data_IF_881990281753
#
_entry.id   IF_881990281753
#
_cell.length_a   1.000
_cell.length_b   1.000
_cell.length_c   1.000
_cell.angle_alpha   90.00
_cell.angle_beta   90.00
_cell.angle_gamma   90.00
#
_symmetry.space_group_name_H-M   'P 1'
#
loop_
_entity.id
_entity.type
_entity.pdbx_description
1 polymer ?
#
# COMPACT_ATOMS: atom_id res chain seq x y z
N UNK A 1 20.35 23.96 -9.47
CA UNK A 1 20.80 22.46 -10.71
C UNK A 1 21.08 21.14 -10.78
N UNK A 2 20.72 20.51 -9.58
CA UNK A 2 20.94 19.34 -9.70
C UNK A 2 19.46 18.44 -8.91
N UNK A 3 18.59 19.11 -8.75
CA UNK A 3 17.14 18.67 -8.40
C UNK A 3 16.80 17.84 -9.74
N UNK A 4 16.96 18.56 -11.03
CA UNK A 4 15.89 18.59 -12.41
C UNK A 4 16.50 16.65 -13.37
N UNK A 5 17.81 16.96 -12.53
CA UNK A 5 18.30 15.66 -13.15
C UNK A 5 17.94 14.32 -12.47
N UNK A 6 17.42 14.42 -11.65
CA UNK A 6 16.57 13.02 -10.49
C UNK A 6 15.39 13.28 -11.18
N UNK A 7 14.67 14.02 -11.21
CA UNK A 7 13.39 13.77 -11.76
C UNK A 7 13.06 13.23 -13.35
N UNK A 8 14.13 13.64 -14.25
CA UNK A 8 13.96 12.94 -15.06
C UNK A 8 14.68 11.53 -15.19
N UNK A 9 15.82 10.93 -14.16
CA UNK A 9 16.27 9.74 -14.50
C UNK A 9 15.14 8.55 -13.26
N UNK A 10 13.74 9.39 -12.42
CA UNK A 10 13.13 8.94 -12.11
C UNK A 10 12.18 8.47 -12.87
N UNK A 11 11.50 9.74 -13.70
CA UNK A 11 10.92 9.76 -14.87
C UNK A 11 10.99 8.38 -15.83
N UNK A 12 12.25 8.32 -16.71
CA UNK A 12 12.78 7.32 -17.20
C UNK A 12 12.29 5.87 -16.66
N UNK A 13 12.68 5.69 -15.47
CA UNK A 13 13.04 4.64 -14.89
C UNK A 13 11.48 4.07 -14.69
N UNK A 14 10.46 4.80 -14.10
CA UNK A 14 8.89 4.39 -14.62
C UNK A 14 8.39 4.51 -15.84
N UNK A 15 9.11 5.29 -16.69
CA UNK A 15 8.55 5.08 -18.47
C UNK A 15 9.17 3.72 -18.80
N UNK A 16 10.69 3.22 -18.67
CA UNK A 16 10.94 1.93 -18.68
C UNK A 16 10.08 0.46 -18.12
N UNK A 17 9.75 0.18 -16.72
CA UNK A 17 9.03 -0.14 -16.43
C UNK A 17 7.86 -0.67 -17.20
N UNK A 18 6.91 0.72 -17.77
CA UNK A 18 5.73 0.39 -18.03
C UNK A 18 6.06 -0.14 -19.67
N UNK A 19 7.19 -0.02 -20.36
CA UNK A 19 7.25 -0.32 -21.61
C UNK A 19 8.08 -1.96 -21.73
N UNK A 20 8.41 -2.33 -20.74
CA UNK A 20 8.65 -4.34 -20.46
C UNK A 20 7.17 -4.72 -20.23
N UNK A 21 6.54 -4.51 -19.94
CA UNK A 21 4.83 -5.62 -19.66
C UNK A 21 4.69 -5.25 -21.23
N UNK A 22 4.85 -4.95 -22.43
CA UNK A 22 4.19 -5.24 -23.68
C UNK A 22 4.53 -6.62 -24.44
N UNK A 23 5.47 -7.26 -24.36
CA UNK A 23 5.77 -8.30 -25.29
C UNK A 23 4.88 -9.41 -25.15
N UNK A 24 4.57 -9.48 -26.51
CA UNK A 24 3.11 -10.47 -27.10
C UNK A 24 3.70 -11.52 -26.94
N UNK A 25 2.59 -12.65 -26.77
CA UNK A 25 2.96 -13.99 -26.89
C UNK A 25 1.21 -14.48 -27.83
N UNK A 26 1.64 -15.17 -28.63
CA UNK A 26 0.62 -15.68 -29.35
C UNK A 26 -1.00 -16.73 -28.85
N UNK A 27 -1.83 -16.01 -29.39
CA UNK A 27 -3.68 -16.69 -29.13
C UNK A 27 -3.99 -17.52 -29.71
N UNK A 28 -4.90 -18.03 -29.17
CA UNK A 28 -6.32 -19.29 -29.26
C UNK A 28 -7.37 -17.74 -29.89
N UNK A 29 -8.45 -18.51 -29.99
CA UNK A 29 -9.67 -17.12 -30.52
C UNK A 29 -10.49 -16.89 -29.70
N UNK A 30 -9.76 -17.52 -28.22
CA UNK A 30 -10.83 -17.02 -27.01
C UNK A 30 -9.53 -15.78 -26.26
N UNK A 31 -8.35 -16.01 -26.53
CA UNK A 31 -7.35 -14.97 -25.82
C UNK A 31 -6.90 -14.66 -27.26
N UNK A 32 -6.89 -13.56 -27.89
CA UNK A 32 -6.27 -12.72 -28.93
C UNK A 32 -4.91 -12.33 -28.31
N UNK A 33 -4.13 -12.21 -29.92
CA UNK A 33 -2.68 -11.76 -29.67
C UNK A 33 -2.45 -10.53 -28.65
N UNK A 34 -1.85 -10.35 -27.27
CA UNK A 34 -1.72 -9.42 -26.51
C UNK A 34 -2.45 -9.37 -25.11
N UNK A 35 -3.07 -10.73 -25.26
CA UNK A 35 -3.29 -10.67 -23.72
C UNK A 35 -2.78 -11.37 -22.69
N UNK A 36 -2.12 -10.76 -21.46
CA UNK A 36 -0.81 -10.89 -20.89
C UNK A 36 -1.08 -12.56 -20.58
N UNK A 37 -0.31 -12.90 -20.37
CA UNK A 37 -0.05 -15.19 -20.15
C UNK A 37 -0.64 -15.26 -19.18
N UNK A 38 -0.48 -14.36 -17.91
CA UNK A 38 -1.30 -14.73 -16.40
C UNK A 38 -2.79 -14.66 -17.03
N UNK A 39 -3.47 -13.48 -17.53
CA UNK A 39 -5.18 -13.31 -18.20
C UNK A 39 -5.46 -14.98 -18.94
N UNK A 40 -4.26 -15.41 -19.94
CA UNK A 40 -4.81 -15.89 -20.60
C UNK A 40 -5.55 -17.44 -19.95
N UNK A 41 -4.16 -17.75 -18.88
CA UNK A 41 -4.02 -19.01 -17.85
C UNK A 41 -5.05 -19.07 -17.58
N UNK A 42 -5.90 -17.87 -16.49
CA UNK A 42 -7.10 -17.73 -16.15
C UNK A 42 -8.08 -18.19 -16.94
N UNK A 43 -8.59 -17.83 -17.72
CA UNK A 43 -9.35 -17.92 -18.69
C UNK A 43 -9.48 -19.30 -19.05
N UNK A 44 -8.59 -19.79 -19.61
CA UNK A 44 -8.19 -21.15 -20.00
C UNK A 44 -8.74 -22.33 -18.49
N UNK A 45 -8.32 -21.77 -17.62
CA UNK A 45 -8.11 -22.41 -16.55
C UNK A 45 -10.26 -22.77 -16.08
N UNK A 46 -10.84 -21.56 -16.07
CA UNK A 46 -11.89 -21.16 -15.93
C UNK A 46 -12.83 -22.06 -17.00
N UNK A 47 -12.65 -22.48 -18.29
CA UNK A 47 -13.15 -22.82 -19.35
C UNK A 47 -12.87 -24.68 -19.23
N UNK A 48 -11.80 -25.16 -18.48
CA UNK A 48 -11.91 -26.37 -18.15
C UNK A 48 -12.53 -26.36 -16.61
N UNK A 49 -13.07 -25.58 -15.86
CA UNK A 49 -13.98 -25.97 -14.63
C UNK A 49 -15.27 -26.13 -15.50
N UNK A 50 -16.30 -27.04 -15.28
CA UNK A 50 -17.59 -26.82 -15.55
C UNK A 50 -18.25 -25.86 -14.65
N UNK A 51 -18.45 -25.42 -13.84
CA UNK A 51 -19.16 -24.47 -12.40
C UNK A 51 -18.88 -23.29 -13.53
N UNK A 52 -17.74 -23.37 -13.95
CA UNK A 52 -17.36 -21.72 -14.46
C UNK A 52 -17.16 -21.39 -15.93
N UNK A 53 -17.59 -22.51 -16.64
CA UNK A 53 -16.88 -22.24 -18.24
C UNK A 53 -18.01 -21.71 -18.85
N UNK A 54 -19.70 -22.19 -18.59
CA UNK A 54 -21.12 -21.33 -19.64
C UNK A 54 -20.64 -19.69 -19.04
N UNK A 55 -20.35 -19.37 -18.02
CA UNK A 55 -20.43 -18.03 -17.41
C UNK A 55 -19.08 -17.24 -18.45
N UNK A 56 -18.42 -17.87 -18.48
CA UNK A 56 -17.26 -17.20 -18.96
C UNK A 56 -17.16 -16.96 -20.27
N UNK A 57 -17.80 -18.15 -21.24
CA UNK A 57 -18.40 -17.99 -22.72
C UNK A 57 -19.34 -17.24 -22.68
N UNK A 58 -20.23 -16.92 -21.47
CA UNK A 58 -21.24 -15.85 -21.74
C UNK A 58 -20.54 -14.39 -21.55
N UNK A 59 -19.68 -13.78 -21.24
CA UNK A 59 -18.47 -12.86 -20.72
C UNK A 59 -17.39 -12.50 -21.91
N UNK A 60 -17.00 -13.60 -22.13
CA UNK A 60 -15.83 -13.48 -23.30
C UNK A 60 -16.44 -14.29 -24.69
N UNK A 61 -16.77 -12.94 -25.51
CA UNK A 61 -17.50 -13.49 -26.63
C UNK A 61 -16.48 -13.55 -27.74
N UNK A 62 -15.83 -14.69 -28.25
CA UNK A 62 -15.60 -14.56 -29.74
C UNK A 62 -16.25 -13.52 -30.55
N UNK A 63 -15.17 -12.36 -31.05
CA UNK A 63 -15.64 -10.83 -32.04
C UNK A 63 -15.97 -10.05 -31.21
N UNK A 64 -16.01 -10.06 -30.25
CA UNK A 64 -16.59 -8.85 -29.20
C UNK A 64 -15.60 -7.45 -29.51
N UNK A 65 -15.34 -6.68 -29.19
CA UNK A 65 -14.39 -5.51 -29.30
C UNK A 65 -13.36 -5.52 -28.14
N UNK A 66 -12.21 -5.84 -28.36
CA UNK A 66 -11.05 -5.80 -27.59
C UNK A 66 -11.36 -4.58 -26.68
N UNK A 67 -11.22 -4.89 -24.98
CA UNK A 67 -10.96 -3.63 -23.69
C UNK A 67 -9.75 -4.16 -23.38
N UNK A 68 -10.22 -4.05 -22.31
CA UNK A 68 -9.30 -4.32 -20.79
C UNK A 68 -8.35 -5.12 -21.29
N UNK A 69 -7.03 -5.12 -21.07
CA UNK A 69 -6.09 -6.24 -21.24
C UNK A 69 -6.00 -7.12 -22.85
N UNK A 70 -6.77 -6.37 -23.21
CA UNK A 70 -7.36 -7.09 -25.31
C UNK A 70 -8.36 -8.09 -24.87
N UNK A 71 -8.74 -8.30 -23.88
CA UNK A 71 -9.90 -9.23 -23.44
C UNK A 71 -11.04 -9.13 -24.25
N UNK A 72 -11.50 -9.64 -25.16
CA UNK A 72 -12.59 -9.46 -26.31
C UNK A 72 -14.46 -9.35 -24.86
N UNK A 73 -14.80 -8.28 -25.16
CA UNK A 73 -16.10 -8.10 -23.91
C UNK A 73 -15.72 -7.05 -23.31
N UNK A 74 -14.14 -7.22 -22.78
CA UNK A 74 -14.06 -6.61 -21.70
C UNK A 74 -13.82 -4.74 -21.62
N UNK A 75 -14.07 -4.29 -20.34
CA UNK A 75 -14.72 -2.71 -20.67
C UNK A 75 -13.79 -1.95 -21.46
N UNK A 76 -13.86 -1.22 -22.40
CA UNK A 76 -12.79 -0.06 -22.81
C UNK A 76 -12.96 1.02 -21.79
N UNK A 77 -11.79 1.39 -20.81
CA UNK A 77 -11.69 2.48 -20.07
C UNK A 77 -11.42 3.88 -21.18
N UNK A 78 -12.14 4.82 -20.74
CA UNK A 78 -12.07 5.72 -21.47
C UNK A 78 -10.52 6.97 -20.88
N UNK A 79 -9.71 6.89 -21.97
CA UNK A 79 -8.58 7.64 -21.29
C UNK A 79 -8.73 8.94 -20.55
N UNK A 80 -9.12 9.60 -21.25
CA UNK A 80 -9.20 11.25 -20.87
C UNK A 80 -10.14 11.14 -19.28
N UNK A 81 -10.89 10.32 -19.07
CA UNK A 81 -11.70 10.48 -17.34
C UNK A 81 -10.74 9.75 -16.79
N UNK A 82 -10.05 8.83 -16.86
CA UNK A 82 -9.17 7.92 -16.38
C UNK A 82 -7.80 9.15 -16.27
N UNK A 83 -7.67 9.47 -17.07
CA UNK A 83 -5.87 10.54 -16.68
C UNK A 83 -6.86 12.11 -15.51
N UNK A 84 -8.11 12.62 -16.20
CA UNK A 84 -8.73 13.74 -14.88
C UNK A 84 -8.50 12.81 -13.63
N UNK A 85 -9.03 11.67 -13.56
CA UNK A 85 -9.35 10.73 -12.28
C UNK A 85 -8.09 10.64 -11.81
N UNK A 86 -6.99 10.30 -12.36
CA UNK A 86 -5.48 10.25 -11.96
C UNK A 86 -4.79 11.73 -11.12
N UNK A 87 -5.14 12.51 -11.95
CA UNK A 87 -4.63 13.82 -11.91
C UNK A 87 -5.32 14.05 -10.39
N UNK A 88 -6.79 13.95 -10.12
CA UNK A 88 -8.04 14.32 -9.16
C UNK A 88 -7.17 13.41 -7.82
N UNK A 89 -6.95 12.08 -7.72
CA UNK A 89 -6.17 10.93 -7.44
C UNK A 89 -5.06 11.83 -6.73
N UNK A 90 -4.03 11.59 -7.47
CA UNK A 90 -2.78 12.51 -7.37
C UNK A 90 -3.09 14.09 -6.43
N UNK A 91 -3.69 14.85 -6.50
CA UNK A 91 -3.82 15.71 -5.54
C UNK A 91 -4.40 15.44 -4.44
N UNK A 92 -5.70 14.41 -4.17
CA UNK A 92 -6.16 13.79 -2.93
C UNK A 92 -4.42 12.91 -2.16
N UNK A 93 -3.37 12.53 -2.75
CA UNK A 93 -1.98 12.11 -2.64
C UNK A 93 -1.53 12.80 -1.76
N UNK A 94 -1.61 13.92 -2.33
CA UNK A 94 -0.73 15.15 -1.84
C UNK A 94 -1.44 16.08 -1.23
N UNK A 95 -2.67 15.69 -0.38
CA UNK A 95 -2.89 16.94 0.70
C UNK A 95 -3.66 16.00 2.02
N UNK A 96 -3.99 14.99 1.30
CA UNK A 96 -4.45 13.55 2.06
C UNK A 96 -4.01 12.53 2.97
N UNK A 97 -3.02 12.22 1.49
CA UNK A 97 -2.10 11.14 1.84
C UNK A 97 -2.60 9.95 2.17
N UNK A 98 -2.59 8.91 2.57
CA UNK A 98 -3.54 7.74 1.86
C UNK A 98 -5.14 7.48 1.61
N UNK A 99 -5.59 8.74 1.67
CA UNK A 99 -7.11 8.56 1.41
C UNK A 99 -7.12 8.43 -0.01
N UNK A 100 -5.84 9.11 -1.03
CA UNK A 100 -5.55 8.80 -2.21
C UNK A 100 -5.43 7.38 -2.59
N UNK A 101 -5.02 6.58 -1.84
CA UNK A 101 -4.75 4.66 -1.95
C UNK A 101 -6.67 4.31 -2.68
N UNK A 102 -7.68 4.60 -1.51
CA UNK A 102 -9.25 4.07 -1.50
C UNK A 102 -9.23 5.06 -2.70
N UNK A 103 -9.08 6.56 -3.26
CA UNK A 103 -9.91 6.89 -4.49
C UNK A 103 -9.54 6.28 -5.17
N UNK A 104 -8.22 5.80 -5.68
CA UNK A 104 -7.70 4.96 -6.80
C UNK A 104 -8.41 3.92 -7.15
N UNK A 105 -8.61 2.88 -5.61
CA UNK A 105 -9.26 1.81 -5.65
C UNK A 105 -10.39 2.27 -6.47
N UNK A 106 -11.22 2.99 -6.13
CA UNK A 106 -12.78 3.72 -6.35
C UNK A 106 -12.71 3.55 -8.11
N UNK A 107 -11.70 4.24 -8.46
CA UNK A 107 -11.04 4.66 -9.32
C UNK A 107 -11.57 3.03 -10.45
N UNK A 108 -10.81 2.57 -10.41
CA UNK A 108 -10.84 0.99 -11.00
C UNK A 108 -12.19 -0.01 -10.89
N UNK A 109 -12.89 0.96 -9.70
CA UNK A 109 -14.03 -0.04 -9.69
C UNK A 109 -15.41 0.89 -10.55
N UNK A 110 -15.33 2.09 -10.33
CA UNK A 110 -16.10 3.18 -11.30
C UNK A 110 -15.77 3.48 -12.77
N UNK A 111 -14.45 4.08 -12.93
CA UNK A 111 -13.92 4.77 -13.98
C UNK A 111 -13.88 3.34 -15.15
N UNK A 112 -13.06 2.37 -14.53
CA UNK A 112 -12.63 1.63 -15.57
C UNK A 112 -13.03 0.41 -15.94
N UNK A 113 -14.78 0.31 -14.99
CA UNK A 113 -15.64 -0.67 -14.51
C UNK A 113 -15.31 -2.16 -14.39
N UNK A 114 -13.89 -2.59 -13.67
CA UNK A 114 -13.81 -3.72 -13.35
C UNK A 114 -13.89 -4.47 -13.00
N UNK A 115 -14.72 -3.97 -11.79
CA UNK A 115 -15.51 -4.40 -11.00
C UNK A 115 -16.69 -5.30 -11.06
N UNK A 116 -17.29 -4.58 -11.65
CA UNK A 116 -18.83 -5.14 -12.50
C UNK A 116 -18.65 -6.49 -13.45
N UNK A 117 -16.87 -5.82 -14.45
CA UNK A 117 -16.46 -6.83 -15.34
C UNK A 117 -15.92 -8.43 -14.13
N UNK A 118 -15.59 -8.01 -13.57
CA UNK A 118 -14.55 -9.34 -12.65
C UNK A 118 -15.76 -9.88 -11.68
N UNK A 119 -17.17 -9.34 -11.47
CA UNK A 119 -18.34 -10.18 -11.23
C UNK A 119 -18.87 -10.95 -11.76
N UNK A 120 -19.24 -10.50 -13.17
CA UNK A 120 -19.76 -10.79 -14.12
C UNK A 120 -19.30 -12.54 -14.05
N UNK A 121 -18.15 -12.84 -14.37
CA UNK A 121 -17.36 -14.20 -14.35
C UNK A 121 -17.95 -15.02 -13.18
N UNK A 122 -18.40 -14.43 -12.15
CA UNK A 122 -18.77 -15.20 -10.89
C UNK A 122 -17.95 -15.24 -9.77
N UNK A 123 -18.48 -15.18 -8.44
CA UNK A 123 -17.45 -16.03 -7.47
C UNK A 123 -17.06 -16.87 -7.60
N UNK A 124 -15.41 -16.96 -7.15
CA UNK A 124 -15.06 -18.10 -7.49
C UNK A 124 -14.12 -18.54 -9.02
N UNK A 125 -14.68 -17.62 -9.67
CA UNK A 125 -13.87 -17.95 -11.23
C UNK A 125 -12.73 -17.50 -11.28
N UNK A 126 -11.21 -18.23 -11.68
CA UNK A 126 -10.24 -17.63 -12.13
C UNK A 126 -9.90 -16.52 -12.43
N UNK A 127 -10.54 -15.95 -13.24
CA UNK A 127 -10.66 -14.73 -14.25
C UNK A 127 -11.03 -13.60 -12.92
N UNK A 128 -12.31 -13.97 -12.35
CA UNK A 128 -12.84 -12.81 -11.15
C UNK A 128 -11.50 -12.39 -10.18
N UNK A 129 -10.72 -14.00 -9.99
CA UNK A 129 -9.67 -13.60 -8.72
C UNK A 129 -8.71 -12.71 -9.14
N UNK A 130 -8.38 -13.08 -10.36
CA UNK A 130 -7.26 -12.59 -11.05
C UNK A 130 -7.36 -11.09 -11.45
N UNK A 131 -8.50 -10.52 -11.86
CA UNK A 131 -9.12 -8.93 -11.92
C UNK A 131 -8.95 -8.78 -10.66
N UNK A 132 -9.43 -9.30 -9.57
CA UNK A 132 -9.77 -8.72 -8.56
C UNK A 132 -8.06 -8.64 -7.22
N UNK A 133 -7.20 -9.35 -7.60
CA UNK A 133 -6.08 -9.36 -7.41
C UNK A 133 -5.48 -8.33 -8.23
N UNK A 134 -5.62 -7.84 -9.30
CA UNK A 134 -5.00 -7.28 -9.90
C UNK A 134 -4.71 -5.58 -9.86
N UNK A 135 -6.42 -5.20 -9.61
CA UNK A 135 -6.99 -4.01 -8.97
C UNK A 135 -6.52 -4.15 -7.59
N UNK A 136 -6.19 -4.78 -6.69
CA UNK A 136 -5.65 -4.60 -5.13
C UNK A 136 -3.85 -4.18 -5.51
N UNK A 137 -3.03 -4.94 -6.42
CA UNK A 137 -2.44 -5.25 -6.19
C UNK A 137 -1.45 -3.67 -6.89
N UNK A 138 -2.21 -3.58 -7.94
CA UNK A 138 -1.95 -2.29 -8.82
C UNK A 138 -2.23 -0.63 -7.93
N UNK A 139 -2.94 -0.86 -6.79
CA UNK A 139 -3.75 0.16 -5.61
C UNK A 139 -2.11 -0.15 -5.11
N UNK A 140 -1.95 -0.97 -4.97
CA UNK A 140 -0.63 -1.24 -3.29
C UNK A 140 0.65 -0.20 -4.41
N UNK A 141 0.92 -0.74 -5.75
CA UNK A 141 2.36 -0.16 -5.97
C UNK A 141 2.13 1.52 -5.98
N UNK A 142 0.88 1.79 -6.36
CA UNK A 142 0.03 3.05 -6.74
C UNK A 142 1.09 4.03 -5.15
N UNK A 143 -0.02 3.20 -4.07
CA UNK A 143 0.39 3.68 -2.72
C UNK A 143 2.06 3.17 -2.35
N UNK A 144 2.61 2.74 -2.48
CA UNK A 144 3.70 2.40 -2.03
C UNK A 144 5.25 3.41 -2.53
N UNK A 145 4.56 3.51 -4.01
CA UNK A 145 5.28 4.31 -5.16
C UNK A 145 5.48 6.07 -4.40
N UNK A 146 3.85 6.12 -4.02
CA UNK A 146 3.53 7.72 -3.63
C UNK A 146 4.42 7.89 -2.07
N UNK A 147 4.21 6.62 -1.50
CA UNK A 147 4.87 6.77 -0.07
C UNK A 147 6.35 6.76 0.00
N UNK A 148 6.86 5.84 -0.84
CA UNK A 148 8.32 5.98 -0.75
C UNK A 148 8.81 7.28 -1.33
N UNK A 149 8.42 8.11 -2.59
CA UNK A 149 8.81 9.78 -2.73
C UNK A 149 8.45 10.90 -1.38
N UNK A 150 7.52 10.18 -1.18
CA UNK A 150 6.93 11.28 -0.01
C UNK A 150 8.03 11.08 1.21
N UNK A 151 8.33 10.26 1.52
CA UNK A 151 9.45 9.93 2.46
C UNK A 151 10.72 10.43 2.19
N UNK A 152 11.02 10.17 0.85
CA UNK A 152 12.34 10.59 0.57
C UNK A 152 12.37 12.09 0.82
N UNK A 153 11.12 12.71 0.16
CA UNK A 153 10.93 14.29 0.03
C UNK A 153 11.14 14.94 1.82
N UNK A 154 10.45 14.13 2.50
CA UNK A 154 10.20 14.39 4.58
C UNK A 154 11.47 14.20 4.55
N UNK A 155 12.56 12.91 4.38
CA UNK A 155 13.70 12.63 4.77
C UNK A 155 14.98 14.14 4.13
N UNK A 156 14.41 14.38 3.07
CA UNK A 156 15.39 15.88 2.87
C UNK A 156 15.00 17.20 3.32
N UNK A 157 13.76 17.10 3.80
CA UNK A 157 13.53 18.38 4.79
C UNK A 157 13.81 18.63 6.21
N UNK A 158 14.31 17.04 6.42
CA UNK A 158 14.66 16.70 7.74
C UNK A 158 13.28 16.44 8.53
N UNK A 159 12.26 16.02 8.16
CA UNK A 159 11.13 16.06 9.03
C UNK A 159 10.42 14.26 9.23
N UNK A 160 11.39 13.32 8.65
CA UNK A 160 11.16 12.40 9.15
C UNK A 160 11.74 11.74 9.88
N UNK A 161 10.75 11.09 11.06
CA UNK A 161 11.30 10.59 11.82
C UNK A 161 11.32 9.10 11.48
N UNK A 162 12.68 8.55 11.24
CA UNK A 162 13.35 7.61 10.04
C UNK A 162 13.18 6.21 11.92
N UNK A 163 12.83 6.49 12.76
CA UNK A 163 12.75 5.29 13.45
C UNK A 163 11.77 5.04 13.54
N UNK A 164 10.64 6.08 13.70
CA UNK A 164 9.67 5.76 13.77
C UNK A 164 8.37 4.61 12.69
N UNK A 165 8.78 5.29 11.38
CA UNK A 165 8.84 4.39 9.86
C UNK A 165 9.29 3.34 10.06
N UNK A 166 10.68 3.11 10.45
CA UNK A 166 10.74 1.71 10.68
C UNK A 166 9.88 0.63 11.38
N UNK A 167 9.87 1.20 12.94
CA UNK A 167 9.17 0.35 13.58
C UNK A 167 7.72 0.19 13.16
N UNK A 168 7.30 0.93 12.30
CA UNK A 168 6.04 0.94 11.86
C UNK A 168 6.05 0.08 10.70
N UNK A 169 7.11 -0.14 9.60
CA UNK A 169 7.15 -0.90 8.84
C UNK A 169 7.58 -2.31 8.92
N UNK A 170 8.06 -2.42 10.29
CA UNK A 170 8.28 -3.94 10.85
C UNK A 170 6.94 -4.50 11.17
N UNK A 171 6.45 -3.59 11.65
CA UNK A 171 4.78 -4.52 12.07
C UNK A 171 4.09 -4.73 10.82
N UNK A 172 4.28 -3.38 9.67
CA UNK A 172 3.55 -3.26 8.48
C UNK A 172 3.35 -4.85 7.50
N UNK A 173 4.98 -4.88 7.22
CA UNK A 173 5.59 -5.96 6.61
C UNK A 173 5.46 -7.34 7.10
N UNK A 174 5.09 -7.50 8.23
CA UNK A 174 5.39 -8.79 9.13
C UNK A 174 3.67 -8.78 8.87
N UNK A 175 2.94 -8.30 9.49
CA UNK A 175 1.27 -8.03 9.68
C UNK A 175 0.28 -8.11 8.10
N UNK A 176 1.41 -7.67 7.00
CA UNK A 176 0.40 -7.97 5.66
C UNK A 176 0.76 -9.17 5.05
N UNK A 177 1.52 -9.65 5.60
CA UNK A 177 2.32 -11.67 5.17
C UNK A 177 1.04 -12.60 6.33
N UNK A 178 1.18 -11.98 7.40
CA UNK A 178 1.16 -13.13 8.83
C UNK A 178 -0.72 -12.97 8.60
N UNK A 179 -1.33 -11.62 9.02
CA UNK A 179 -2.75 -11.81 9.40
C UNK A 179 -3.76 -12.26 8.36
N UNK A 180 -3.03 -12.44 6.75
CA UNK A 180 -4.20 -13.04 5.81
C UNK A 180 -3.75 -14.60 5.87
N UNK A 181 -2.40 -15.07 6.14
CA UNK A 181 -2.51 -16.38 6.62
C UNK A 181 -3.45 -17.14 7.54
N UNK A 182 -3.10 -16.34 8.33
CA UNK A 182 -4.02 -16.59 9.96
C UNK A 182 -5.18 -16.50 9.81
N UNK A 183 -6.13 -15.85 9.12
CA UNK A 183 -7.15 -15.14 8.73
C UNK A 183 -7.92 -15.78 7.32
N UNK A 184 -7.19 -16.20 6.43
CA UNK A 184 -7.61 -16.80 5.33
C UNK A 184 -8.96 -17.87 5.40
N UNK A 185 -10.08 -17.65 4.65
CA UNK A 185 -10.92 -18.71 5.02
C UNK A 185 -11.90 -18.54 6.54
N UNK A 186 -11.36 -17.95 7.49
CA UNK A 186 -11.90 -18.53 8.81
C UNK A 186 -12.42 -17.06 9.01
N UNK A 187 -12.78 -15.95 8.71
CA UNK A 187 -13.35 -15.00 8.52
C UNK A 187 -14.29 -14.29 7.29
N UNK A 188 -15.26 -14.23 7.27
CA UNK A 188 -16.22 -13.72 6.31
C UNK A 188 -16.37 -12.61 6.12
N UNK A 189 -16.58 -11.92 4.82
CA UNK A 189 -16.82 -10.45 4.64
C UNK A 189 -17.33 -9.70 5.37
N UNK A 190 -18.64 -10.40 5.51
CA UNK A 190 -19.40 -9.70 6.69
C UNK A 190 -19.08 -9.20 8.03
N UNK A 191 -17.94 -10.40 8.48
CA UNK A 191 -17.38 -10.17 9.64
C UNK A 191 -16.19 -9.13 9.70
N UNK A 192 -15.82 -9.25 8.35
CA UNK A 192 -14.58 -8.31 8.09
C UNK A 192 -15.08 -7.27 8.23
N UNK A 193 -16.43 -6.71 7.11
CA UNK A 193 -16.81 -5.35 7.54
C UNK A 193 -17.05 -4.44 8.95
N UNK A 194 -17.49 -5.87 9.40
CA UNK A 194 -18.17 -5.65 10.99
C UNK A 194 -17.11 -5.06 12.21
N UNK A 195 -15.65 -5.57 11.76
CA UNK A 195 -14.75 -5.54 12.76
C UNK A 195 -13.92 -4.22 12.12
N UNK A 196 -14.02 -4.16 10.58
CA UNK A 196 -13.57 -2.71 9.95
C UNK A 196 -14.22 -1.56 10.72
N UNK A 197 -15.83 -1.67 10.45
CA UNK A 197 -16.37 -0.79 11.66
C UNK A 197 -16.29 0.18 12.76
N UNK A 198 -16.00 -1.40 13.78
CA UNK A 198 -15.20 -0.94 14.93
C UNK A 198 -14.38 -0.11 15.20
N UNK A 199 -13.39 -0.87 14.51
CA UNK A 199 -12.18 -0.16 14.45
C UNK A 199 -12.10 1.74 13.40
N UNK A 200 -12.96 1.75 12.47
CA UNK A 200 -13.35 3.42 12.32
C UNK A 200 -14.09 4.09 13.40
N UNK A 201 -14.74 3.42 14.04
CA UNK A 201 -15.46 3.85 15.22
C UNK A 201 -14.81 4.55 15.97
N UNK A 202 -13.88 3.40 16.87
CA UNK A 202 -12.67 3.90 17.65
C UNK A 202 -11.79 5.20 17.38
N UNK A 203 -11.44 4.73 16.06
CA UNK A 203 -10.74 6.16 15.34
C UNK A 203 -11.10 7.21 15.52
N UNK A 204 -12.50 6.96 15.27
CA UNK A 204 -13.48 8.57 14.80
C UNK A 204 -13.85 9.18 16.47
N UNK A 205 -14.15 8.19 17.61
CA UNK A 205 -13.95 8.34 19.03
C UNK A 205 -13.00 9.55 19.48
N UNK A 206 -11.91 8.57 19.05
CA UNK A 206 -10.18 9.26 19.79
C UNK A 206 -10.05 10.32 19.29
N UNK A 207 -10.42 10.52 17.58
CA UNK A 207 -10.06 12.11 17.21
C UNK A 207 -11.23 13.01 17.74
N UNK A 208 -12.27 12.86 18.23
CA UNK A 208 -13.28 13.49 18.50
C UNK A 208 -12.98 13.51 20.35
N UNK A 209 -12.29 12.73 20.48
CA UNK A 209 -11.94 13.17 21.91
C UNK A 209 -10.35 13.72 21.88
N UNK A 210 -9.23 13.86 20.77
CA UNK A 210 -8.71 14.98 20.79
C UNK A 210 -9.26 16.56 20.49
N UNK A 211 -10.05 16.36 20.26
CA UNK A 211 -10.96 17.81 20.24
C UNK A 211 -11.40 18.78 21.50
N UNK A 212 -11.27 17.56 22.67
CA UNK A 212 -11.68 18.34 23.84
C UNK A 212 -10.59 18.79 24.26
N UNK A 213 -10.52 19.55 25.24
CA UNK A 213 -9.62 20.46 26.07
C UNK A 213 -8.67 20.14 26.60
N UNK A 214 -9.41 18.82 26.70
CA UNK A 214 -7.69 17.59 27.07
C UNK A 214 -6.84 16.60 26.58
N UNK A 215 -7.14 16.53 25.28
CA UNK A 215 -6.70 16.21 24.27
C UNK A 215 -5.65 17.27 23.54
N UNK A 216 -6.54 18.19 23.44
CA UNK A 216 -5.44 19.56 23.23
C UNK A 216 -4.46 19.86 23.70
N UNK A 217 -4.78 20.06 24.55
CA UNK A 217 -2.97 20.13 25.59
C UNK A 217 -2.46 19.20 25.69
N UNK A 218 -2.35 17.70 25.56
CA UNK A 218 -1.68 16.63 24.85
C UNK A 218 -0.92 16.59 23.59
N UNK A 219 -1.62 17.69 22.57
CA UNK A 219 -1.04 17.60 21.23
C UNK A 219 -0.38 19.69 21.56
N UNK A 220 -0.06 20.02 22.52
CA UNK A 220 0.20 21.46 22.89
C UNK A 220 1.48 21.57 21.97
N UNK A 221 2.80 20.63 22.64
CA UNK A 221 3.94 20.54 22.26
C UNK A 221 3.86 20.20 20.52
N UNK A 222 3.30 19.25 20.31
CA UNK A 222 3.45 18.69 18.39
C UNK A 222 3.01 20.22 17.97
N UNK A 223 1.79 20.75 17.98
CA UNK A 223 0.59 22.07 17.73
C UNK A 223 2.36 23.34 17.74
N UNK A 224 3.18 23.24 18.65
CA UNK A 224 4.11 24.05 19.04
C UNK A 224 5.42 24.23 18.31
N UNK A 225 5.57 23.14 17.53
CA UNK A 225 6.39 22.11 16.27
C UNK A 225 6.50 22.45 14.91
N UNK A 226 4.83 22.20 15.03
CA UNK A 226 4.00 22.56 14.13
C UNK A 226 3.94 24.34 13.19
N UNK A 227 3.83 24.88 14.41
CA UNK A 227 3.60 26.68 14.06
C UNK A 227 5.43 27.11 14.13
N UNK A 228 5.90 26.67 14.66
CA UNK A 228 7.47 26.81 14.87
C UNK A 228 8.09 26.60 12.86
N UNK A 229 7.75 25.59 12.58
CA UNK A 229 8.09 24.81 11.03
C UNK A 229 7.21 25.44 10.24
N UNK A 230 5.87 25.73 10.44
CA UNK A 230 5.62 26.46 9.06
C UNK A 230 5.89 28.29 9.33
N UNK A 231 5.96 28.95 10.33
CA UNK A 231 7.03 30.05 10.24
C UNK A 231 8.17 30.19 9.96
N UNK A 232 9.08 29.09 9.90
CA UNK A 232 10.82 28.96 9.40
C UNK A 232 10.35 28.52 8.01
N UNK A 233 9.45 28.03 7.16
CA UNK A 233 9.11 27.71 6.09
C UNK A 233 8.76 28.87 5.03
N UNK A 234 7.87 29.56 5.85
CA UNK A 234 7.29 30.95 5.94
C UNK A 234 8.68 32.12 5.20
N UNK A 235 9.48 32.42 6.34
CA UNK A 235 10.25 33.20 6.41
C UNK A 235 11.33 32.68 5.29
N UNK A 236 11.41 31.53 4.82
CA UNK A 236 12.44 31.04 4.13
C UNK A 236 13.64 30.38 4.73
N UNK A 237 13.79 30.81 5.80
CA UNK A 237 15.13 29.90 7.03
C UNK A 237 15.20 29.00 6.80
N UNK A 238 16.99 28.62 7.01
CA UNK A 238 17.01 27.78 6.58
C UNK A 238 17.09 26.93 7.68
N UNK A 239 15.98 25.49 7.47
CA UNK A 239 15.92 24.90 8.57
C UNK A 239 16.32 23.26 8.89
N UNK A 240 17.36 23.13 8.59
CA UNK A 240 18.41 21.71 8.45
C UNK A 240 18.81 21.53 9.85
N UNK A 241 19.14 22.75 11.03
CA UNK A 241 19.43 22.24 11.90
C UNK A 241 18.46 22.26 13.02
N UNK A 242 17.38 22.28 12.56
CA UNK A 242 16.09 22.77 13.43
C UNK A 242 14.96 21.11 13.23
N UNK A 243 15.65 20.65 12.10
CA UNK A 243 14.46 19.16 11.81
C UNK A 243 14.81 18.06 12.80
N UNK A 244 14.94 16.96 12.46
CA UNK A 244 14.55 16.06 13.06
C UNK A 244 15.69 15.29 13.51
N UNK A 245 16.29 15.48 15.02
CA UNK A 245 17.37 14.85 15.29
C UNK A 245 16.85 13.90 16.90
N UNK A 246 17.69 12.45 16.22
CA UNK A 246 17.73 11.53 17.20
C UNK A 246 18.48 11.75 18.20
N UNK A 247 17.90 11.80 19.45
CA UNK A 247 18.73 11.30 20.57
C UNK A 247 18.99 10.69 21.15
N UNK A 248 18.11 9.26 21.19
CA UNK A 248 17.99 8.54 21.87
C UNK A 248 17.77 7.22 21.45
N UNK A 249 18.16 6.08 21.27
CA UNK A 249 17.14 5.09 20.64
C UNK A 249 18.49 3.95 20.24
N UNK A 250 18.34 2.65 20.13
CA UNK A 250 19.31 1.30 20.05
C UNK A 250 18.65 1.06 18.32
N UNK A 251 19.68 1.49 17.35
CA UNK A 251 19.93 1.08 16.35
C UNK A 251 20.23 -0.64 15.78
N UNK A 252 21.53 -0.80 16.87
CA UNK A 252 21.34 -1.92 16.31
C UNK A 252 20.40 -3.02 16.53
N UNK A 253 19.10 -3.26 17.97
CA UNK A 253 18.17 -3.79 17.83
C UNK A 253 16.99 -3.70 16.69
N UNK A 254 16.88 -2.10 16.24
CA UNK A 254 16.46 -2.09 15.03
C UNK A 254 16.53 -2.46 13.67
N UNK A 255 18.19 -2.55 13.71
CA UNK A 255 18.38 -3.41 12.42
C UNK A 255 18.13 -4.91 11.95
N UNK A 256 18.09 -5.75 13.56
CA UNK A 256 18.33 -6.79 13.86
C UNK A 256 16.66 -7.24 13.33
N UNK A 257 15.97 -6.23 14.01
CA UNK A 257 14.47 -6.28 13.78
C UNK A 257 13.76 -6.33 11.80
N UNK A 258 14.45 -5.11 11.60
CA UNK A 258 14.75 -5.26 10.04
C UNK A 258 15.08 -6.33 9.16
N UNK A 259 15.97 -6.81 9.61
CA UNK A 259 16.94 -8.02 8.87
C UNK A 259 15.42 -9.17 9.23
N UNK A 260 15.61 -9.49 10.25
CA UNK A 260 14.68 -10.59 10.87
C UNK A 260 13.24 -10.50 9.69
N UNK A 261 12.24 -9.56 9.55
CA UNK A 261 11.22 -9.21 8.74
C UNK A 261 11.82 -9.20 7.23
N UNK A 262 12.92 -8.56 6.90
CA UNK A 262 13.03 -9.15 5.26
C UNK A 262 13.46 -10.34 4.84
N UNK A 263 14.50 -10.78 6.17
CA UNK A 263 14.77 -12.73 5.73
C UNK A 263 13.47 -13.39 5.87
N UNK A 264 12.29 -13.26 6.41
CA UNK A 264 11.11 -13.65 6.66
C UNK A 264 10.42 -13.96 4.88
N UNK A 265 10.25 -12.34 4.66
CA UNK A 265 9.98 -12.30 3.32
C UNK A 265 10.60 -12.94 2.47
N UNK A 266 12.12 -12.66 1.84
CA UNK A 266 12.80 -13.65 1.13
C UNK A 266 12.75 -15.28 1.50
N UNK A 267 12.53 -16.06 2.27
CA UNK A 267 12.65 -16.90 2.81
C UNK A 267 11.09 -17.31 1.63
N UNK A 268 9.95 -16.95 2.42
CA UNK A 268 8.69 -17.35 1.51
C UNK A 268 8.67 -17.05 -0.14
N UNK A 269 9.68 -15.85 -0.44
CA UNK A 269 9.30 -15.57 -1.88
C UNK A 269 10.47 -16.19 -2.76
N UNK A 270 11.56 -16.97 -2.25
CA UNK A 270 12.85 -17.75 -2.50
C UNK A 270 13.06 -19.27 -2.29
N UNK A 271 12.25 -19.36 -1.03
CA UNK A 271 12.31 -20.93 -0.60
C UNK A 271 11.08 -21.66 -0.67
N UNK A 272 9.81 -20.86 0.10
CA UNK A 272 8.80 -21.47 -0.23
C UNK A 272 7.90 -22.43 0.59
N UNK A 273 9.45 -22.92 0.90
CA UNK A 273 8.54 -24.59 2.10
C UNK A 273 8.91 -23.93 3.30
N UNK A 274 8.63 -24.55 4.54
CA UNK A 274 8.61 -24.26 5.43
C UNK A 274 8.18 -23.04 6.06
N UNK A 275 7.04 -22.70 5.82
CA UNK A 275 6.66 -21.23 6.18
C UNK A 275 6.38 -20.92 7.62
N UNK A 276 6.71 -22.02 8.44
CA UNK A 276 6.97 -21.84 10.15
C UNK A 276 8.58 -20.88 10.62
N UNK A 277 9.34 -21.37 9.49
CA UNK A 277 10.59 -20.29 9.74
C UNK A 277 9.89 -19.09 9.19
N UNK A 278 9.29 -18.76 8.63
CA UNK A 278 8.86 -16.99 7.58
C UNK A 278 7.75 -16.72 9.48
N UNK A 279 7.69 -17.58 9.96
CA UNK A 279 6.64 -16.68 11.38
C UNK A 279 7.30 -16.47 12.45
N UNK A 280 8.22 -17.36 12.62
CA UNK A 280 9.32 -17.53 13.79
C UNK A 280 10.33 -15.84 13.21
N UNK A 281 10.77 -15.87 12.17
CA UNK A 281 11.50 -14.56 11.60
C UNK A 281 10.87 -13.44 12.25
N UNK A 282 9.28 -13.35 11.82
CA UNK A 282 8.26 -12.63 11.86
C UNK A 282 8.14 -12.08 13.63
N UNK A 283 7.98 -12.72 13.80
CA UNK A 283 7.74 -12.69 15.58
C UNK A 283 9.29 -12.55 16.24
N UNK A 284 10.17 -12.80 16.07
CA UNK A 284 11.08 -12.60 16.27
C UNK A 284 11.51 -10.85 15.70
N UNK A 285 11.56 -10.71 14.91
CA UNK A 285 11.44 -9.50 14.71
C UNK A 285 10.96 -8.14 15.19
N UNK A 286 9.90 -8.52 15.56
CA UNK A 286 8.84 -7.97 16.61
C UNK A 286 8.71 -8.15 17.59
N UNK A 287 9.35 -9.09 18.33
CA UNK A 287 10.04 -9.22 19.39
C UNK A 287 11.34 -8.20 19.65
N UNK A 288 12.05 -7.97 18.96
CA UNK A 288 13.56 -7.00 19.19
C UNK A 288 13.20 -5.57 18.94
N UNK A 289 11.77 -5.43 18.42
CA UNK A 289 11.05 -3.83 18.87
C UNK A 289 10.97 -3.79 20.23
N UNK A 290 10.76 -4.54 21.18
CA UNK A 290 11.04 -4.04 23.07
C UNK A 290 11.98 -4.27 23.65
N UNK A 291 13.23 -4.63 22.55
CA UNK A 291 14.80 -4.16 23.18
C UNK A 291 15.16 -2.79 22.80
N UNK A 292 14.10 -2.65 21.51
CA UNK A 292 15.33 -0.97 21.35
C UNK A 292 14.74 0.04 22.39
N UNK A 293 13.99 -0.26 23.40
CA UNK A 293 13.37 0.50 24.03
C UNK A 293 12.32 1.56 23.70
N UNK A 294 12.84 2.64 24.39
CA UNK A 294 12.41 4.44 23.95
C UNK A 294 13.24 4.68 22.86
N UNK A 295 13.03 6.03 22.33
CA UNK A 295 13.24 6.43 21.22
C UNK A 295 12.86 8.00 21.25
N UNK A 296 14.15 8.99 21.56
CA UNK A 296 13.76 10.11 21.74
C UNK A 296 14.20 10.65 20.84
N UNK A 297 13.56 11.69 20.27
CA UNK A 297 14.20 13.14 19.27
C UNK A 297 13.59 14.08 19.19
N UNK A 298 14.23 15.19 18.99
CA UNK A 298 14.24 16.55 19.14
C UNK A 298 13.37 16.87 17.61
N UNK A 299 12.53 17.78 17.76
CA UNK A 299 12.10 18.49 16.28
C UNK A 299 11.59 20.64 17.00
N UNK A 300 12.07 21.30 15.59
CA UNK A 300 11.87 22.63 15.86
C UNK A 300 12.10 23.05 17.38
N UNK A 301 13.03 21.96 18.45
CA UNK A 301 13.47 22.60 19.96
C UNK A 301 12.31 21.91 20.59
N UNK A 302 11.43 21.52 20.09
CA UNK A 302 10.55 20.28 21.67
C UNK A 302 10.82 18.96 21.38
N UNK A 303 11.20 18.44 22.50
CA UNK A 303 11.33 16.60 22.55
C UNK A 303 10.15 15.71 22.41
N UNK A 304 10.40 14.75 21.81
CA UNK A 304 9.70 13.95 21.48
C UNK A 304 10.17 12.00 22.01
N UNK A 305 9.24 11.57 22.84
CA UNK A 305 9.49 9.95 22.81
C UNK A 305 8.56 9.00 22.66
N UNK A 306 8.92 8.33 22.11
CA UNK A 306 7.94 7.00 22.03
C UNK A 306 8.91 5.78 22.06
N UNK A 307 7.88 4.54 22.41
CA UNK A 307 8.55 3.06 22.66
C UNK A 307 8.13 2.79 21.10
N UNK A 308 8.92 1.91 21.25
CA UNK A 308 9.29 1.39 19.31
C UNK A 308 8.32 0.59 19.52
N UNK A 309 7.93 -0.76 20.73
CA UNK A 309 6.90 -1.82 19.95
C UNK A 309 5.23 -0.71 19.75
N UNK A 310 5.51 0.54 19.99
CA UNK A 310 3.46 1.13 19.83
C UNK A 310 3.32 1.75 18.76
N UNK A 311 4.19 2.40 17.51
CA UNK A 311 4.28 2.01 16.21
C UNK A 311 4.88 0.63 15.62
N UNK A 312 5.36 -0.34 16.00
CA UNK A 312 5.37 -1.40 15.49
C UNK A 312 3.58 -2.41 15.58
N UNK A 313 3.25 -1.85 16.82
CA UNK A 313 1.68 -2.79 16.96
C UNK A 313 0.96 -2.22 16.06
N UNK A 314 1.08 -0.45 15.72
CA UNK A 314 -0.07 -0.04 14.97
C UNK A 314 0.44 -0.49 13.26
N UNK A 315 1.53 -0.88 13.06
CA UNK A 315 1.69 -1.25 11.67
C UNK A 315 1.19 -2.30 11.52
N UNK A 316 1.16 -3.10 12.29
CA UNK A 316 0.20 -4.57 12.12
C UNK A 316 -0.97 -4.34 12.22
N UNK A 317 -1.30 -3.50 12.92
CA UNK A 317 -3.00 -3.06 12.57
C UNK A 317 -3.63 -2.51 11.48
N UNK A 318 -2.34 -1.43 10.58
CA UNK A 318 -2.43 -1.09 9.40
C UNK A 318 -2.66 -2.32 8.26
N UNK A 319 -1.40 -2.80 8.56
CA UNK A 319 -1.71 -3.97 7.96
C UNK A 319 -2.99 -5.32 7.73
N UNK A 320 -3.81 -5.50 8.77
CA UNK A 320 -4.49 -6.11 8.92
C UNK A 320 -6.19 -5.45 8.24
N UNK A 321 -5.82 -4.35 8.56
CA UNK A 321 -7.00 -3.17 7.78
C UNK A 321 -6.81 -3.66 6.43
N UNK A 322 -5.33 -3.68 5.62
CA UNK A 322 -5.81 -3.46 4.22
C UNK A 322 -4.97 -4.26 3.42
N UNK A 323 -4.97 -5.85 4.33
CA UNK A 323 -5.14 -6.79 3.69
C UNK A 323 -6.47 -7.64 3.83
#
# INVERSE_FOLDING_TARGET
>A
MKASRFFWITGIFVLLTFATLALAQSGSELTPDGVPGKMKRAIESSLKDDNFAEKTKAVIKPGDPQGYLGVPGAPKPNVIIGLLWAIWVGWIFSTVGAFGGIMAGVGHITIFGLADYAKSFGKGNPVNKLLTDSIRVSNQWLVGLSGAISSFNYYRMGRLVAPLGICLAIGGVGGSWLVPELTAGKISLKAYLGYFGIIVFIIGAFLIYELTPKGAARKKEAKAAAQAFEKAVAQKTDTADQGVKIVEGSWTFMWLAVAAVVASALWINLVGGYKIVAYILVLVGWALTFFIGNIRFTFFGQEFKFKAWIPMVGGIFIAAIAS
#
